data_IF_018540726196
#
_entry.id   IF_018540726196
#
_cell.length_a   1.000
_cell.length_b   1.000
_cell.length_c   1.000
_cell.angle_alpha   90.00
_cell.angle_beta   90.00
_cell.angle_gamma   90.00
#
_symmetry.space_group_name_H-M   'P 1'
#
loop_
_entity.id
_entity.type
_entity.pdbx_description
1 polymer ?
#
# COMPACT_ATOMS: atom_id res chain seq x y z
N UNK A 1 -113.54 -34.95 35.87
CA UNK A 1 -112.89 -34.22 36.60
C UNK A 1 -111.30 -34.72 37.03
N UNK A 2 -110.81 -35.85 36.46
CA UNK A 2 -109.50 -36.44 36.39
C UNK A 2 -109.00 -36.20 35.40
N UNK A 3 -109.40 -36.54 34.20
CA UNK A 3 -108.89 -36.23 32.80
C UNK A 3 -107.79 -35.47 32.33
N UNK A 4 -108.64 -34.21 32.80
CA UNK A 4 -108.03 -32.85 32.91
C UNK A 4 -107.15 -32.27 33.09
N UNK A 5 -107.15 -32.71 34.90
CA UNK A 5 -105.99 -32.35 35.90
C UNK A 5 -104.89 -33.35 35.40
N UNK A 6 -104.76 -34.52 35.11
CA UNK A 6 -103.69 -35.64 34.87
C UNK A 6 -103.18 -34.62 33.24
N UNK A 7 -103.51 -34.42 32.74
CA UNK A 7 -103.53 -33.75 31.13
C UNK A 7 -103.10 -31.84 31.73
N UNK A 8 -103.07 -31.20 32.33
CA UNK A 8 -102.63 -30.03 33.05
C UNK A 8 -101.50 -30.46 33.58
N UNK A 9 -101.37 -31.24 34.55
CA UNK A 9 -100.04 -31.95 34.93
C UNK A 9 -99.01 -31.90 34.35
N UNK A 10 -99.51 -33.26 33.21
CA UNK A 10 -98.26 -33.75 32.43
C UNK A 10 -97.67 -32.53 31.29
N UNK A 11 -98.92 -31.44 30.96
CA UNK A 11 -98.36 -30.33 30.29
C UNK A 11 -97.66 -29.61 30.84
N UNK A 12 -97.66 -28.91 32.04
CA UNK A 12 -96.82 -28.39 33.15
C UNK A 12 -95.41 -28.92 32.80
N UNK A 13 -95.19 -30.42 33.68
CA UNK A 13 -94.06 -31.38 33.80
C UNK A 13 -93.50 -31.55 32.52
N UNK A 14 -94.01 -31.68 31.86
CA UNK A 14 -93.81 -31.56 30.22
C UNK A 14 -92.50 -30.50 29.59
N UNK A 15 -93.97 -29.52 29.87
CA UNK A 15 -93.20 -27.51 29.73
C UNK A 15 -92.17 -27.68 30.64
N UNK A 16 -92.03 -28.14 32.31
CA UNK A 16 -90.22 -27.77 33.15
C UNK A 16 -89.37 -28.53 32.48
N UNK A 17 -89.74 -29.77 31.45
CA UNK A 17 -88.97 -30.74 31.44
C UNK A 17 -87.84 -30.17 30.44
N UNK A 18 -88.66 -29.55 29.21
CA UNK A 18 -88.36 -28.91 27.76
C UNK A 18 -87.84 -27.46 28.09
N UNK A 19 -87.77 -26.53 29.50
CA UNK A 19 -86.98 -25.84 29.94
C UNK A 19 -86.38 -25.80 30.63
N UNK A 20 -85.97 -26.96 31.64
CA UNK A 20 -84.67 -27.35 31.69
C UNK A 20 -83.93 -27.85 30.76
N UNK A 21 -84.02 -28.80 29.88
CA UNK A 21 -83.40 -29.49 28.39
C UNK A 21 -83.09 -28.53 27.83
N UNK A 22 -83.90 -27.27 27.52
CA UNK A 22 -83.10 -26.16 26.98
C UNK A 22 -82.31 -24.90 27.70
N UNK A 23 -82.18 -24.72 29.25
CA UNK A 23 -81.40 -24.23 30.00
C UNK A 23 -79.90 -25.48 30.44
N UNK A 24 -80.23 -26.80 30.08
CA UNK A 24 -78.88 -26.96 30.29
C UNK A 24 -78.26 -27.34 28.49
N UNK A 25 -78.86 -27.28 27.41
CA UNK A 25 -78.31 -26.83 25.94
C UNK A 25 -77.73 -25.53 25.98
N UNK A 26 -78.15 -24.60 26.53
CA UNK A 26 -77.57 -23.32 26.69
C UNK A 26 -76.33 -23.18 27.31
N UNK A 27 -76.77 -23.85 28.60
CA UNK A 27 -75.28 -23.97 29.41
C UNK A 27 -74.40 -24.67 28.49
N UNK A 28 -74.82 -25.77 28.15
CA UNK A 28 -73.54 -26.33 26.87
C UNK A 28 -72.80 -26.05 25.91
N UNK A 29 -73.89 -24.89 25.28
CA UNK A 29 -73.10 -24.10 24.47
C UNK A 29 -72.20 -23.00 24.89
N UNK A 30 -72.62 -22.46 26.05
CA UNK A 30 -72.31 -20.96 26.61
C UNK A 30 -70.38 -21.79 26.92
N UNK A 31 -70.31 -22.53 27.65
CA UNK A 31 -69.01 -24.03 28.18
C UNK A 31 -68.85 -24.50 26.47
N UNK A 32 -69.25 -24.42 25.66
CA UNK A 32 -68.43 -24.34 24.25
C UNK A 32 -67.81 -23.55 23.38
N UNK A 33 -68.71 -22.48 23.86
CA UNK A 33 -68.32 -20.35 23.65
C UNK A 33 -67.10 -20.43 24.03
N UNK A 34 -67.09 -20.79 25.58
CA UNK A 34 -65.61 -20.37 26.26
C UNK A 34 -64.36 -20.59 26.05
N UNK A 35 -64.77 -22.82 26.05
CA UNK A 35 -63.54 -23.37 25.38
C UNK A 35 -62.96 -22.60 24.24
N UNK A 36 -63.89 -22.46 23.16
CA UNK A 36 -63.66 -22.00 21.81
C UNK A 36 -62.96 -20.71 21.85
N UNK A 37 -63.28 -19.58 22.78
CA UNK A 37 -62.78 -18.34 23.02
C UNK A 37 -61.21 -18.33 23.95
N UNK A 38 -61.11 -19.45 24.45
CA UNK A 38 -59.37 -19.80 25.03
C UNK A 38 -58.79 -19.93 24.26
N UNK A 39 -59.41 -21.32 23.22
CA UNK A 39 -58.40 -21.79 22.13
C UNK A 39 -57.49 -20.69 21.20
N UNK A 40 -58.97 -19.57 20.97
CA UNK A 40 -58.88 -18.23 20.27
C UNK A 40 -57.54 -17.39 20.71
N UNK A 41 -57.72 -17.40 21.98
CA UNK A 41 -56.67 -16.54 22.70
C UNK A 41 -55.12 -17.16 22.76
N UNK A 42 -55.18 -18.34 23.52
CA UNK A 42 -53.84 -19.16 23.16
C UNK A 42 -53.50 -19.56 21.79
N UNK A 43 -54.37 -19.28 20.45
CA UNK A 43 -53.83 -19.15 19.43
C UNK A 43 -52.70 -18.10 19.17
N UNK A 44 -53.71 -16.62 19.32
CA UNK A 44 -53.39 -15.86 19.37
C UNK A 44 -52.15 -15.12 20.03
N UNK A 45 -52.17 -15.79 21.27
CA UNK A 45 -50.60 -15.64 22.05
C UNK A 45 -49.59 -16.52 21.07
N UNK A 46 -49.65 -17.78 20.64
CA UNK A 46 -49.04 -18.31 19.73
C UNK A 46 -48.70 -17.67 18.65
N UNK A 47 -49.23 -16.85 17.94
CA UNK A 47 -49.15 -16.25 16.66
C UNK A 47 -47.40 -15.01 17.13
N UNK A 48 -48.07 -14.04 18.40
CA UNK A 48 -47.56 -13.28 18.55
C UNK A 48 -45.74 -14.02 19.12
N UNK A 49 -45.85 -14.96 19.68
CA UNK A 49 -44.63 -16.01 19.49
C UNK A 49 -43.88 -16.59 18.39
N UNK A 50 -44.43 -16.45 17.32
CA UNK A 50 -43.99 -16.65 16.27
C UNK A 50 -43.51 -15.55 15.48
N UNK A 51 -44.28 -14.86 15.51
CA UNK A 51 -43.81 -13.31 15.35
C UNK A 51 -42.51 -12.45 15.90
N UNK A 52 -42.73 -12.63 17.36
CA UNK A 52 -41.10 -12.84 18.14
C UNK A 52 -40.08 -13.32 17.86
N UNK A 53 -40.21 -14.69 17.31
CA UNK A 53 -38.90 -14.97 16.76
C UNK A 53 -38.56 -15.00 15.39
N UNK A 54 -39.56 -14.31 14.27
CA UNK A 54 -39.11 -14.28 13.25
C UNK A 54 -38.18 -13.38 13.03
N UNK A 55 -39.06 -12.12 13.96
CA UNK A 55 -37.67 -10.76 14.09
C UNK A 55 -36.51 -10.95 14.42
N UNK A 56 -36.33 -11.71 15.54
CA UNK A 56 -35.39 -11.77 16.12
C UNK A 56 -34.51 -12.59 14.93
N UNK A 57 -34.54 -13.93 14.23
CA UNK A 57 -33.57 -14.53 13.09
C UNK A 57 -33.58 -13.01 12.18
N UNK A 58 -34.69 -12.57 11.86
CA UNK A 58 -34.63 -11.36 10.70
C UNK A 58 -33.25 -10.65 11.34
N UNK A 59 -32.93 -10.13 12.90
CA UNK A 59 -32.11 -9.23 13.17
C UNK A 59 -30.59 -9.63 13.59
N UNK A 60 -30.63 -11.39 13.69
CA UNK A 60 -29.42 -12.24 13.55
C UNK A 60 -28.60 -12.10 12.22
N UNK A 61 -29.93 -12.56 10.84
CA UNK A 61 -29.46 -12.27 9.66
C UNK A 61 -28.86 -11.06 9.11
N UNK A 62 -29.60 -10.45 9.44
CA UNK A 62 -28.79 -8.77 9.27
C UNK A 62 -27.56 -8.55 9.75
N UNK A 63 -27.67 -8.41 11.17
CA UNK A 63 -26.09 -8.54 12.17
C UNK A 63 -24.79 -9.31 11.10
N UNK A 64 -25.78 -10.74 10.74
CA UNK A 64 -24.42 -11.34 9.81
C UNK A 64 -24.23 -11.26 8.46
N UNK A 65 -25.19 -10.13 7.87
CA UNK A 65 -25.10 -9.41 6.58
C UNK A 65 -23.66 -8.93 6.69
N UNK A 66 -24.14 -7.92 7.45
CA UNK A 66 -22.92 -6.26 8.13
C UNK A 66 -21.49 -7.31 8.46
N UNK A 67 -21.74 -8.10 9.27
CA UNK A 67 -20.39 -8.83 9.55
C UNK A 67 -19.48 -9.70 8.21
N UNK A 68 -20.49 -9.85 7.11
CA UNK A 68 -20.19 -10.25 5.94
C UNK A 68 -19.49 -9.37 5.32
N UNK A 69 -20.28 -8.14 5.04
CA UNK A 69 -19.60 -6.78 4.26
C UNK A 69 -18.45 -6.25 5.05
N UNK A 70 -18.50 -6.43 5.84
CA UNK A 70 -17.22 -5.83 6.27
C UNK A 70 -15.85 -6.47 5.93
N UNK A 71 -15.99 -7.92 6.39
CA UNK A 71 -14.65 -8.72 5.82
C UNK A 71 -14.61 -8.48 4.54
N UNK A 72 -15.22 -8.56 3.67
CA UNK A 72 -15.50 -8.24 2.06
C UNK A 72 -14.48 -6.63 2.17
N UNK A 73 -14.89 -5.76 2.59
CA UNK A 73 -13.94 -4.58 3.06
C UNK A 73 -12.90 -5.13 3.13
N UNK A 74 -12.32 -5.52 4.14
CA UNK A 74 -10.97 -5.63 4.77
C UNK A 74 -10.48 -6.65 4.32
N UNK A 75 -10.86 -7.65 2.51
CA UNK A 75 -10.38 -8.57 1.94
C UNK A 75 -10.14 -7.83 0.72
N UNK A 76 -10.82 -6.76 0.09
CA UNK A 76 -10.36 -5.55 -0.66
C UNK A 76 -8.90 -4.89 -0.41
N UNK A 77 -9.08 -4.55 0.95
CA UNK A 77 -8.49 -3.44 1.06
C UNK A 77 -6.87 -4.05 1.50
N UNK A 78 -6.62 -5.45 1.75
CA UNK A 78 -5.72 -6.25 2.22
C UNK A 78 -4.86 -6.88 0.32
N UNK A 79 -5.87 -6.90 -0.66
CA UNK A 79 -5.53 -7.04 -1.43
C UNK A 79 -4.90 -5.79 -2.25
N UNK A 80 -5.71 -4.35 -2.04
CA UNK A 80 -4.55 -3.26 -2.40
C UNK A 80 -3.63 -3.39 -1.74
N UNK A 81 -3.33 -3.47 -0.68
CA UNK A 81 -2.36 -3.69 -0.13
C UNK A 81 -0.86 -4.49 -0.85
N UNK A 82 -1.39 -5.71 -0.61
CA UNK A 82 -0.79 -6.47 -1.35
C UNK A 82 -0.50 -6.12 -2.82
N UNK A 83 -1.08 -5.74 -4.17
CA UNK A 83 -0.74 -4.85 -4.98
C UNK A 83 -0.15 -4.06 -5.45
N UNK A 84 0.21 -2.82 -4.12
CA UNK A 84 0.90 -1.72 -3.90
C UNK A 84 1.98 -2.07 -4.20
N UNK A 85 2.66 -3.27 -2.69
CA UNK A 85 3.64 -3.99 -2.10
C UNK A 85 4.35 -4.34 -3.41
N UNK A 86 3.86 -4.89 -4.00
CA UNK A 86 4.30 -5.66 -5.67
C UNK A 86 4.83 -4.62 -6.30
N UNK A 87 3.76 -3.63 -6.88
CA UNK A 87 4.47 -2.67 -7.53
C UNK A 87 5.56 -2.11 -6.77
N UNK A 88 5.74 -1.52 -5.39
CA UNK A 88 6.84 -1.08 -4.72
C UNK A 88 8.33 -2.10 -4.97
N UNK A 89 8.28 -3.49 -5.26
CA UNK A 89 9.49 -4.31 -5.08
C UNK A 89 9.68 -4.44 -6.83
N UNK A 90 8.84 -4.23 -7.50
CA UNK A 90 8.90 -4.12 -9.17
C UNK A 90 9.93 -3.03 -9.30
N UNK A 91 9.73 -1.76 -8.32
CA UNK A 91 10.38 -0.44 -8.51
C UNK A 91 11.59 -0.54 -7.94
N UNK A 92 11.70 -1.46 -6.95
CA UNK A 92 13.27 -1.47 -6.14
C UNK A 92 14.07 -2.61 -6.80
N UNK A 93 13.69 -3.39 -8.01
CA UNK A 93 13.81 -4.11 -9.13
C UNK A 93 14.38 -3.34 -9.96
N UNK A 94 13.79 -2.25 -10.33
CA UNK A 94 14.38 -1.45 -11.56
C UNK A 94 15.74 -0.35 -11.01
N UNK A 95 15.40 -0.32 -9.47
CA UNK A 95 16.22 0.67 -8.96
C UNK A 95 17.61 0.55 -8.90
N UNK A 96 17.37 -1.05 -8.99
CA UNK A 96 18.91 -2.02 -8.48
C UNK A 96 19.46 -1.52 -9.72
N UNK A 97 18.57 -2.25 -11.00
CA UNK A 97 19.19 -2.10 -12.76
C UNK A 97 19.56 -1.03 -13.20
N UNK A 98 19.13 -0.06 -12.48
CA UNK A 98 19.60 1.21 -12.60
C UNK A 98 21.00 1.55 -12.17
N UNK A 99 21.04 1.54 -10.75
CA UNK A 99 22.02 1.70 -10.23
C UNK A 99 23.11 0.53 -10.88
N UNK A 100 23.02 -0.49 -11.23
CA UNK A 100 24.10 -1.53 -12.09
C UNK A 100 24.33 -1.18 -13.44
N UNK A 101 23.54 -0.04 -14.09
CA UNK A 101 24.37 0.70 -15.46
C UNK A 101 25.00 1.63 -14.88
N UNK A 102 24.66 2.09 -13.60
CA UNK A 102 25.67 3.56 -13.65
C UNK A 102 26.56 2.85 -12.95
N UNK A 103 27.30 2.21 -12.31
CA UNK A 103 28.02 1.56 -12.04
C UNK A 103 29.40 0.87 -12.95
N UNK A 104 28.88 0.21 -13.79
CA UNK A 104 29.56 -0.15 -15.61
C UNK A 104 30.03 1.01 -15.83
N UNK A 105 28.41 2.03 -16.16
CA UNK A 105 29.22 3.34 -16.65
C UNK A 105 30.69 3.87 -16.14
N UNK A 106 30.57 4.35 -14.71
CA UNK A 106 31.25 4.36 -14.04
C UNK A 106 32.90 3.28 -14.49
N UNK A 107 32.52 2.09 -14.46
CA UNK A 107 33.75 1.60 -14.69
C UNK A 107 34.17 2.13 -16.14
N UNK A 108 33.87 2.37 -16.68
CA UNK A 108 33.84 2.53 -18.44
C UNK A 108 34.62 4.15 -18.53
N UNK A 109 34.35 5.00 -18.16
CA UNK A 109 34.83 6.76 -17.81
C UNK A 109 35.85 6.19 -17.09
N UNK A 110 36.11 5.46 -15.82
CA UNK A 110 37.28 4.92 -15.50
C UNK A 110 38.72 4.74 -16.44
N UNK A 111 38.30 3.53 -17.30
CA UNK A 111 39.16 2.76 -18.71
C UNK A 111 39.20 3.90 -19.46
N UNK A 112 38.52 4.57 -19.95
CA UNK A 112 38.56 5.60 -20.41
C UNK A 112 39.94 6.64 -20.40
N UNK A 113 39.76 7.25 -18.95
CA UNK A 113 40.76 8.07 -18.37
C UNK A 113 41.90 7.41 -17.81
N UNK A 114 41.90 6.18 -18.01
CA UNK A 114 43.60 5.56 -18.01
C UNK A 114 43.94 5.59 -19.27
N UNK A 115 43.53 5.02 -20.48
CA UNK A 115 43.83 5.29 -21.55
C UNK A 115 44.60 6.74 -21.96
N UNK A 116 43.47 7.54 -21.84
CA UNK A 116 43.84 9.17 -22.00
C UNK A 116 45.46 9.30 -21.47
N UNK A 117 45.70 9.03 -20.14
CA UNK A 117 46.71 9.57 -19.88
C UNK A 117 47.82 8.68 -20.47
N UNK A 118 47.63 7.20 -20.43
CA UNK A 118 49.00 6.42 -21.64
C UNK A 118 48.84 7.02 -22.75
N UNK A 119 48.06 7.57 -23.25
CA UNK A 119 48.18 8.31 -24.95
C UNK A 119 48.80 9.44 -24.59
N UNK A 120 48.32 10.14 -23.82
CA UNK A 120 49.47 11.36 -23.10
C UNK A 120 50.95 11.47 -23.07
N UNK A 121 51.16 10.34 -21.98
CA UNK A 121 52.23 10.02 -21.77
C UNK A 121 52.82 9.62 -23.20
N UNK A 122 52.47 9.09 -24.23
CA UNK A 122 53.17 8.29 -25.39
C UNK A 122 53.69 10.05 -26.36
N UNK A 123 52.53 10.43 -26.08
CA UNK A 123 52.30 12.19 -26.66
C UNK A 123 53.79 12.79 -26.72
N UNK A 124 53.58 12.83 -25.19
CA UNK A 124 55.35 13.59 -24.99
C UNK A 124 56.74 13.04 -24.68
N UNK A 125 56.50 11.34 -24.70
CA UNK A 125 57.78 10.90 -25.17
C UNK A 125 57.87 11.50 -26.81
N UNK A 126 57.06 11.17 -27.60
CA UNK A 126 57.09 11.20 -28.88
C UNK A 126 58.09 12.58 -29.42
N UNK A 127 57.38 13.65 -28.51
CA UNK A 127 57.37 15.02 -28.88
C UNK A 127 59.16 15.26 -28.18
N UNK A 128 59.71 14.60 -27.11
CA UNK A 128 60.84 14.76 -26.77
C UNK A 128 61.97 14.11 -28.13
N UNK A 129 61.74 13.18 -28.47
CA UNK A 129 62.19 12.86 -29.42
C UNK A 129 62.41 13.19 -30.85
N UNK A 130 61.29 14.04 -31.32
CA UNK A 130 61.21 15.08 -31.91
C UNK A 130 62.28 16.45 -32.07
N UNK A 131 62.08 16.80 -30.60
CA UNK A 131 63.30 17.66 -30.34
C UNK A 131 64.40 17.55 -30.41
N UNK A 132 64.91 16.07 -29.98
CA UNK A 132 66.30 15.93 -29.98
C UNK A 132 66.63 15.33 -31.14
N UNK A 133 66.02 14.83 -32.32
CA UNK A 133 66.15 14.34 -33.42
C UNK A 133 66.52 15.84 -34.44
N UNK A 134 65.84 16.93 -34.06
CA UNK A 134 65.92 18.16 -34.35
C UNK A 134 67.32 18.91 -34.16
N UNK A 135 68.10 18.63 -32.89
CA UNK A 135 69.17 19.14 -32.57
C UNK A 135 70.18 18.86 -33.17
N UNK A 136 70.17 17.26 -33.46
CA UNK A 136 71.16 16.79 -33.95
C UNK A 136 71.18 16.58 -35.45
N UNK A 137 70.11 17.34 -36.16
CA UNK A 137 70.06 17.73 -37.67
C UNK A 137 70.38 19.11 -37.27
N UNK A 138 70.58 19.70 -36.63
CA UNK A 138 70.94 21.19 -36.65
C UNK A 138 72.63 21.38 -36.54
N UNK A 139 72.92 20.84 -35.50
CA UNK A 139 74.42 20.41 -35.39
C UNK A 139 75.03 19.79 -36.21
N UNK A 140 74.66 18.90 -36.80
CA UNK A 140 75.31 17.91 -38.70
C UNK A 140 75.30 19.05 -39.75
N UNK A 141 74.46 19.86 -39.84
CA UNK A 141 74.32 20.63 -40.87
C UNK A 141 75.48 22.18 -40.66
N UNK A 142 75.30 22.46 -38.96
CA UNK A 142 77.14 23.00 -38.99
C UNK A 142 77.98 22.70 -39.75
N UNK A 143 78.17 21.43 -39.14
CA UNK A 143 78.85 20.18 -39.68
C UNK A 143 79.56 20.49 -41.26
N UNK A 144 78.29 20.27 -41.96
CA UNK A 144 78.58 20.14 -43.31
C UNK A 144 79.12 21.75 -44.47
N UNK A 145 78.46 22.61 -43.26
CA UNK A 145 78.48 24.26 -43.80
C UNK A 145 80.06 24.50 -43.47
N UNK A 146 80.44 24.29 -42.58
CA UNK A 146 82.01 24.14 -42.05
C UNK A 146 83.28 23.44 -43.19
N UNK A 147 82.65 22.40 -42.92
CA UNK A 147 83.44 21.83 -44.13
C UNK A 147 83.50 21.98 -45.32
N UNK A 148 82.63 22.32 -46.15
CA UNK A 148 82.44 23.22 -47.33
C UNK A 148 82.70 24.32 -47.58
N UNK A 149 83.04 25.53 -46.28
CA UNK A 149 83.69 26.47 -46.64
C UNK A 149 85.43 25.94 -46.58
N UNK A 150 85.83 25.41 -45.89
CA UNK A 150 87.10 24.72 -45.92
C UNK A 150 87.35 24.12 -47.55
N UNK A 151 86.76 23.82 -48.39
CA UNK A 151 86.90 22.86 -49.32
C UNK A 151 86.61 24.21 -50.40
N UNK A 152 86.25 25.37 -50.04
CA UNK A 152 86.05 26.69 -51.45
C UNK A 152 87.53 27.53 -50.78
N UNK A 153 87.89 27.57 -49.45
CA UNK A 153 88.97 28.05 -49.67
C UNK A 153 90.57 27.16 -50.11
N UNK A 154 90.39 26.03 -49.79
CA UNK A 154 91.77 25.12 -50.36
C UNK A 154 91.52 25.48 -51.74
N UNK A 155 90.36 25.45 -52.42
CA UNK A 155 90.23 25.96 -54.43
C UNK A 155 90.81 27.29 -54.52
N UNK A 156 90.29 28.09 -53.46
CA UNK A 156 91.00 29.86 -54.02
C UNK A 156 92.52 28.95 -54.09
N UNK A 157 92.30 28.48 -53.01
CA UNK A 157 94.41 28.85 -52.93
C UNK A 157 95.29 27.67 -54.22
N UNK A 158 94.35 26.84 -54.56
CA UNK A 158 94.62 25.84 -55.75
C UNK A 158 94.68 26.88 -56.74
N UNK A 159 93.77 27.94 -57.28
CA UNK A 159 93.24 28.67 -58.14
C UNK A 159 94.45 29.85 -58.19
N UNK A 160 95.27 30.23 -56.83
CA UNK A 160 95.83 31.28 -56.61
C UNK A 160 96.79 30.90 -56.93
N UNK A 161 97.36 29.59 -56.56
CA UNK A 161 98.65 28.91 -56.82
C UNK A 161 98.93 28.69 -58.22
N UNK A 162 98.02 28.41 -59.40
CA UNK A 162 97.55 28.50 -60.33
C UNK A 162 97.72 29.85 -61.40
N UNK A 163 97.38 31.14 -60.66
CA UNK A 163 97.28 31.87 -61.70
C UNK A 163 99.04 32.72 -61.46
N UNK A 164 99.64 32.28 -60.16
CA UNK A 164 101.23 32.45 -60.08
C UNK A 164 101.80 31.46 -61.15
N UNK A 165 101.64 31.79 -62.59
CA UNK A 165 102.08 30.86 -63.96
C UNK A 165 103.35 32.29 -64.57
N UNK A 166 104.62 31.62 -64.12
CA UNK A 166 105.89 31.71 -65.43
C UNK A 166 107.26 32.10 -64.30
N UNK A 167 107.61 31.01 -63.76
CA UNK A 167 108.53 30.12 -63.52
C UNK A 167 109.18 29.22 -62.81
N UNK A 168 109.20 28.35 -63.06
CA UNK A 168 110.32 27.04 -62.61
C UNK A 168 109.59 25.38 -62.64
N UNK A 169 109.79 24.80 -64.00
CA UNK A 169 109.77 23.18 -63.98
C UNK A 169 109.98 21.90 -63.13
N UNK A 170 110.92 22.38 -62.17
CA UNK A 170 111.04 21.59 -61.25
C UNK A 170 110.15 21.56 -59.44
N UNK A 171 109.55 22.94 -59.65
CA UNK A 171 107.83 23.10 -59.09
C UNK A 171 107.33 22.60 -59.32
N UNK A 172 106.74 21.85 -60.38
CA UNK A 172 105.58 21.00 -61.09
C UNK A 172 105.54 19.77 -60.59
N UNK A 173 106.52 18.95 -59.92
CA UNK A 173 106.33 17.85 -59.78
C UNK A 173 105.66 17.51 -57.95
N UNK A 174 106.23 18.51 -57.54
CA UNK A 174 106.20 18.91 -56.07
C UNK A 174 104.78 19.63 -56.24
N UNK A 175 103.78 20.21 -56.62
CA UNK A 175 102.97 21.03 -57.05
C UNK A 175 102.08 20.22 -57.33
N UNK A 176 102.33 19.50 -58.11
CA UNK A 176 101.26 18.43 -58.92
C UNK A 176 100.83 17.35 -57.90
N UNK A 177 102.09 16.74 -56.87
CA UNK A 177 102.04 16.08 -55.63
C UNK A 177 100.92 17.24 -54.45
N UNK A 178 100.93 18.21 -54.61
CA UNK A 178 100.76 18.97 -53.62
C UNK A 178 98.86 19.18 -54.09
N UNK A 179 98.82 19.32 -55.17
CA UNK A 179 97.36 19.54 -56.18
C UNK A 179 96.54 18.09 -55.95
N UNK A 180 97.06 16.94 -55.84
CA UNK A 180 96.74 15.53 -55.81
C UNK A 180 96.48 15.47 -54.48
N UNK A 181 97.68 15.86 -53.54
CA UNK A 181 97.00 15.56 -51.83
C UNK A 181 95.59 16.50 -51.38
N UNK A 182 95.57 17.79 -51.95
CA UNK A 182 94.09 18.78 -52.21
C UNK A 182 93.35 18.04 -52.83
N UNK A 183 93.30 17.47 -53.92
CA UNK A 183 92.29 16.87 -54.45
C UNK A 183 91.69 15.55 -53.59
N UNK A 184 92.39 14.47 -53.00
CA UNK A 184 91.99 13.28 -51.65
C UNK A 184 91.69 13.93 -51.10
N UNK A 185 92.19 15.17 -50.16
CA UNK A 185 91.72 16.02 -49.60
C UNK A 185 90.06 16.45 -49.72
N UNK A 186 89.93 16.65 -50.55
CA UNK A 186 88.53 17.13 -51.46
C UNK A 186 87.47 15.87 -51.47
N UNK A 187 87.90 14.89 -51.88
CA UNK A 187 87.10 13.97 -52.25
C UNK A 187 86.82 13.06 -50.64
N UNK A 188 87.55 12.58 -50.37
CA UNK A 188 87.55 12.51 -48.78
C UNK A 188 86.41 13.37 -47.71
N UNK A 189 86.46 14.66 -47.78
CA UNK A 189 85.42 16.06 -47.61
C UNK A 189 83.98 15.30 -48.01
N UNK A 190 84.10 15.60 -48.85
CA UNK A 190 82.77 15.06 -50.40
C UNK A 190 81.65 13.79 -49.59
N UNK A 191 82.93 12.50 -49.48
CA UNK A 191 82.40 11.61 -48.84
C UNK A 191 81.77 11.85 -47.41
N UNK A 192 82.47 12.33 -46.32
CA UNK A 192 82.16 12.59 -45.04
C UNK A 192 80.05 13.87 -45.57
N UNK A 193 80.24 14.59 -46.62
CA UNK A 193 79.13 15.10 -46.68
C UNK A 193 77.91 14.13 -46.98
N UNK A 194 78.15 13.31 -48.20
CA UNK A 194 77.41 12.57 -48.32
C UNK A 194 77.05 11.60 -47.28
N UNK A 195 77.94 11.01 -46.27
CA UNK A 195 77.48 10.38 -45.15
C UNK A 195 76.41 11.33 -44.04
N UNK A 196 77.06 12.32 -44.03
CA UNK A 196 76.28 13.63 -43.06
C UNK A 196 75.04 13.24 -43.70
N UNK A 197 74.50 13.69 -45.08
CA UNK A 197 73.16 13.68 -45.57
C UNK A 197 72.38 12.74 -45.65
N UNK A 198 72.85 11.36 -45.22
CA UNK A 198 72.57 10.31 -45.11
C UNK A 198 71.52 10.22 -44.03
N UNK A 199 72.50 10.62 -43.07
CA UNK A 199 71.76 10.69 -41.62
C UNK A 199 70.91 11.73 -41.51
N UNK A 200 70.96 12.87 -42.33
CA UNK A 200 70.29 13.75 -42.36
C UNK A 200 68.28 13.16 -42.63
N UNK A 201 68.74 12.43 -43.53
CA UNK A 201 67.35 11.86 -44.61
C UNK A 201 66.81 10.54 -43.50
N UNK A 202 67.76 9.79 -42.65
CA UNK A 202 67.47 8.81 -41.55
C UNK A 202 66.61 9.62 -40.54
N UNK A 203 67.31 10.57 -40.00
CA UNK A 203 66.61 11.43 -39.05
C UNK A 203 65.53 11.85 -39.53
N UNK A 204 65.30 12.72 -40.92
CA UNK A 204 63.66 12.99 -41.34
C UNK A 204 62.86 11.94 -41.09
N UNK A 205 63.11 10.63 -41.68
CA UNK A 205 62.54 9.48 -41.77
C UNK A 205 61.68 8.87 -40.23
N UNK A 206 62.41 9.19 -39.29
CA UNK A 206 62.37 9.36 -38.01
C UNK A 206 61.26 10.12 -37.50
N UNK A 207 61.31 11.12 -37.79
CA UNK A 207 60.46 12.78 -37.34
C UNK A 207 58.93 12.37 -37.60
N UNK A 208 59.38 11.48 -39.40
CA UNK A 208 58.01 11.29 -40.11
C UNK A 208 56.87 9.95 -38.96
N UNK A 209 57.80 8.87 -39.07
CA UNK A 209 57.51 8.26 -37.93
C UNK A 209 56.70 8.75 -36.59
N UNK A 210 57.30 9.41 -36.14
CA UNK A 210 57.21 9.97 -34.69
C UNK A 210 55.87 10.65 -35.05
N UNK A 211 55.42 11.49 -35.87
CA UNK A 211 54.36 12.30 -36.65
C UNK A 211 53.05 11.82 -36.72
N UNK A 212 53.66 9.98 -37.74
CA UNK A 212 52.67 9.52 -38.02
C UNK A 212 52.27 8.61 -36.41
N UNK A 213 52.77 8.28 -35.52
CA UNK A 213 52.01 8.07 -34.32
C UNK A 213 51.49 9.11 -33.71
N UNK A 214 51.92 10.02 -33.51
CA UNK A 214 51.44 11.39 -32.69
C UNK A 214 49.72 11.56 -33.21
N UNK A 215 49.65 11.59 -34.84
CA UNK A 215 48.20 11.78 -35.01
C UNK A 215 47.60 10.54 -35.07
N UNK A 216 47.85 9.19 -35.14
CA UNK A 216 47.35 8.01 -34.50
C UNK A 216 46.81 7.81 -32.79
N UNK A 217 47.69 8.43 -32.38
CA UNK A 217 47.49 8.71 -30.72
C UNK A 217 46.09 9.80 -30.63
N UNK A 218 46.42 10.81 -31.55
CA UNK A 218 44.90 11.78 -31.54
C UNK A 218 43.54 11.02 -31.29
N UNK A 219 43.89 10.21 -32.94
CA UNK A 219 42.35 9.70 -33.06
C UNK A 219 41.96 8.98 -32.03
N UNK A 220 43.07 8.02 -31.42
CA UNK A 220 42.37 7.48 -30.50
C UNK A 220 41.61 8.28 -29.18
N UNK A 221 42.50 9.40 -28.37
CA UNK A 221 42.39 9.84 -27.85
C UNK A 221 40.88 10.90 -28.06
N UNK A 222 40.64 11.14 -29.35
CA UNK A 222 39.27 11.52 -30.23
C UNK A 222 38.10 10.01 -29.68
N UNK A 223 38.26 9.42 -30.08
CA UNK A 223 37.23 8.34 -29.88
C UNK A 223 36.99 7.62 -28.73
N UNK A 224 37.96 7.60 -27.44
CA UNK A 224 37.71 7.95 -26.23
C UNK A 224 37.03 8.77 -25.31
N UNK A 225 37.01 9.96 -25.96
CA UNK A 225 36.68 11.03 -25.75
C UNK A 225 34.53 11.11 -25.99
N UNK A 226 34.83 10.43 -27.16
CA UNK A 226 33.89 10.16 -27.94
C UNK A 226 32.82 9.12 -26.84
N UNK A 227 33.68 7.98 -26.29
CA UNK A 227 33.10 6.95 -25.54
C UNK A 227 32.53 7.85 -24.04
N UNK A 228 33.35 8.41 -23.48
CA UNK A 228 33.43 9.53 -22.40
C UNK A 228 31.60 10.06 -22.51
N UNK A 229 31.83 10.69 -23.82
CA UNK A 229 30.37 11.50 -23.69
C UNK A 229 29.04 10.83 -23.87
N UNK A 230 29.50 9.30 -24.48
CA UNK A 230 28.15 8.31 -24.68
C UNK A 230 27.84 7.77 -23.65
N UNK A 231 29.14 7.56 -22.38
CA UNK A 231 29.08 7.02 -21.45
C UNK A 231 28.18 7.74 -20.28
N UNK A 232 28.42 9.50 -20.44
CA UNK A 232 27.60 10.14 -19.22
C UNK A 232 26.50 10.55 -19.65
N UNK A 233 26.00 10.49 -20.97
CA UNK A 233 24.33 10.23 -21.49
C UNK A 233 23.95 9.45 -21.06
N UNK A 234 24.31 7.89 -21.32
CA UNK A 234 24.04 6.84 -20.41
C UNK A 234 23.67 6.74 -18.88
N UNK A 235 24.26 7.39 -17.87
CA UNK A 235 24.48 7.78 -16.63
C UNK A 235 23.24 9.00 -16.45
N UNK A 236 23.17 10.05 -17.09
CA UNK A 236 21.78 10.60 -17.23
C UNK A 236 20.54 10.17 -17.49
N UNK A 237 20.10 9.39 -18.16
CA UNK A 237 19.36 8.58 -18.86
C UNK A 237 19.45 7.85 -17.69
N UNK A 238 20.16 6.97 -16.84
CA UNK A 238 19.72 5.96 -15.76
C UNK A 238 19.61 7.09 -14.64
N UNK A 239 19.89 8.15 -14.32
CA UNK A 239 19.67 8.52 -13.26
C UNK A 239 18.19 10.02 -13.21
N UNK A 240 17.72 10.01 -14.80
CA UNK A 240 16.55 9.91 -14.78
C UNK A 240 15.46 8.85 -14.34
N UNK A 241 15.83 7.47 -14.88
CA UNK A 241 14.84 6.74 -14.44
C UNK A 241 15.17 6.26 -12.86
N UNK A 242 15.84 6.88 -12.35
CA UNK A 242 15.86 6.64 -11.07
C UNK A 242 15.49 7.18 -10.52
N UNK A 243 14.95 9.30 -10.77
CA UNK A 243 14.25 9.98 -10.43
C UNK A 243 12.56 9.08 -10.47
N UNK A 244 12.41 9.12 -11.44
CA UNK A 244 11.15 8.43 -11.92
C UNK A 244 10.69 7.32 -11.01
N UNK A 245 11.59 6.61 -10.52
CA UNK A 245 11.43 5.43 -9.70
C UNK A 245 10.43 5.54 -8.54
N UNK A 246 11.76 6.28 -8.27
CA UNK A 246 11.29 7.14 -6.74
C UNK A 246 10.28 7.65 -6.73
N UNK A 247 9.96 8.39 -7.53
CA UNK A 247 8.56 9.28 -7.61
C UNK A 247 7.66 8.09 -7.31
N UNK A 248 7.35 7.25 -8.03
CA UNK A 248 6.41 6.34 -7.76
C UNK A 248 6.40 5.53 -7.09
N UNK A 249 7.45 5.17 -5.77
CA UNK A 249 7.49 4.56 -4.71
C UNK A 249 6.55 5.63 -3.80
N UNK A 250 7.08 6.94 -3.56
CA UNK A 250 6.15 8.05 -3.13
C UNK A 250 4.30 7.99 -3.34
N UNK A 251 4.62 8.03 -4.34
CA UNK A 251 3.29 7.68 -4.88
C UNK A 251 2.37 6.68 -3.72
N UNK A 252 2.61 5.35 -4.05
CA UNK A 252 2.47 4.21 -3.87
C UNK A 252 2.62 3.61 -2.32
N UNK A 253 3.61 4.49 -1.58
CA UNK A 253 3.58 4.96 0.00
C UNK A 253 2.32 6.01 0.35
N UNK A 254 2.32 6.75 -0.50
CA UNK A 254 0.95 7.56 -0.01
C UNK A 254 -0.44 6.73 -0.54
N UNK A 255 -0.74 6.00 -1.51
CA UNK A 255 -1.83 5.12 -1.40
C UNK A 255 -1.82 3.75 -0.19
N UNK A 256 -0.82 3.29 0.19
CA UNK A 256 -0.91 2.78 1.62
C UNK A 256 -1.20 3.65 2.91
N UNK A 257 -0.86 4.43 3.09
CA UNK A 257 -1.26 5.44 4.17
C UNK A 257 -2.87 5.76 3.76
N UNK A 258 -3.26 5.67 2.87
CA UNK A 258 -5.01 5.88 2.46
C UNK A 258 -5.62 4.73 3.19
N UNK A 259 -5.20 3.79 2.36
CA UNK A 259 -6.09 2.82 2.66
C UNK A 259 -5.73 2.32 4.28
N UNK A 260 -4.68 2.64 4.75
CA UNK A 260 -4.53 2.30 6.17
C UNK A 260 -5.35 3.21 7.02
N UNK A 261 -5.59 4.15 7.06
CA UNK A 261 -6.64 5.22 6.94
C UNK A 261 -8.16 4.82 7.21
N UNK A 262 -8.20 4.59 6.06
CA UNK A 262 -9.74 3.89 5.52
C UNK A 262 -10.15 2.59 6.44
N UNK A 263 -9.21 1.73 6.46
CA UNK A 263 -9.52 0.31 7.54
C UNK A 263 -9.44 0.86 9.04
N UNK A 264 -8.67 2.10 9.70
CA UNK A 264 -8.68 2.66 11.31
C UNK A 264 -9.88 2.96 10.91
N UNK A 265 -10.34 3.88 10.02
CA UNK A 265 -12.21 4.53 10.07
C UNK A 265 -13.44 3.59 10.17
N UNK A 266 -12.89 2.41 9.33
CA UNK A 266 -13.91 1.33 9.81
C UNK A 266 -13.87 0.25 10.63
N UNK A 267 -12.66 0.40 11.34
CA UNK A 267 -12.66 -0.37 12.75
C UNK A 267 -13.28 0.93 13.80
N UNK A 268 -13.36 1.99 13.90
CA UNK A 268 -13.69 2.89 14.43
C UNK A 268 -15.12 2.98 14.28
N UNK A 269 -16.13 2.54 13.27
CA UNK A 269 -17.24 2.46 13.08
C UNK A 269 -17.59 1.27 13.97
N UNK A 270 -17.01 0.27 13.64
CA UNK A 270 -16.93 -1.05 14.26
C UNK A 270 -17.41 -0.97 15.88
N UNK A 271 -16.68 -0.53 16.59
CA UNK A 271 -16.45 -0.16 17.48
C UNK A 271 -17.24 0.40 18.25
N UNK A 272 -18.04 1.55 17.62
CA UNK A 272 -19.76 2.26 18.05
C UNK A 272 -20.06 1.72 17.44
N UNK A 273 -20.76 0.45 16.91
CA UNK A 273 -21.92 0.06 16.36
C UNK A 273 -21.56 -1.15 17.80
N UNK A 274 -21.09 -1.23 18.58
CA UNK A 274 -20.65 -3.05 19.04
C UNK A 274 -20.96 -1.85 20.74
N UNK A 275 -20.47 -0.91 20.74
CA UNK A 275 -20.81 0.01 22.24
C UNK A 275 -22.39 0.80 21.73
N UNK A 276 -22.97 0.69 20.51
CA UNK A 276 -24.78 0.86 20.52
C UNK A 276 -25.38 -0.37 20.99
N UNK A 277 -24.52 -1.53 20.75
CA UNK A 277 -25.33 -2.84 20.76
C UNK A 277 -25.72 -3.04 22.18
N UNK A 278 -24.22 -2.83 23.02
CA UNK A 278 -24.20 -2.59 24.26
C UNK A 278 -24.98 -1.92 24.97
N UNK A 279 -25.57 -0.73 24.71
CA UNK A 279 -26.43 0.06 25.29
C UNK A 279 -27.51 -0.12 25.66
N UNK A 280 -28.13 -0.55 23.81
CA UNK A 280 -29.64 -1.31 23.97
C UNK A 280 -29.69 -2.60 24.49
N UNK A 281 -28.68 -3.14 24.83
CA UNK A 281 -28.87 -4.64 25.45
C UNK A 281 -29.21 -3.93 27.37
N UNK A 282 -28.33 -3.39 27.61
CA UNK A 282 -28.61 -2.42 29.16
C UNK A 282 -29.51 -2.27 29.14
N UNK A 283 -30.63 -1.67 28.14
CA UNK A 283 -31.79 -0.80 27.95
C UNK A 283 -33.03 -1.78 28.59
N UNK A 284 -32.52 -2.98 27.76
CA UNK A 284 -33.65 -4.08 27.49
C UNK A 284 -33.62 -5.20 28.94
N UNK A 285 -32.56 -4.53 29.95
CA UNK A 285 -32.33 -4.98 31.21
C UNK A 285 -32.92 -4.61 31.98
N UNK A 286 -32.77 -3.50 31.87
CA UNK A 286 -33.60 -2.17 32.67
C UNK A 286 -35.15 -2.02 32.82
N UNK A 287 -35.57 -2.54 31.31
CA UNK A 287 -36.87 -2.38 31.01
C UNK A 287 -37.49 -3.54 32.31
N UNK A 288 -36.64 -4.91 31.55
CA UNK A 288 -37.07 -6.23 31.87
C UNK A 288 -37.26 -6.11 34.09
N UNK A 289 -36.06 -5.20 34.40
CA UNK A 289 -36.31 -5.04 35.68
C UNK A 289 -37.61 -4.35 36.15
N UNK A 290 -37.73 -3.24 35.70
CA UNK A 290 -39.01 -2.81 35.81
C UNK A 290 -40.60 -3.79 35.64
N UNK A 291 -40.69 -4.51 34.62
CA UNK A 291 -41.59 -5.35 34.45
C UNK A 291 -41.88 -6.04 35.72
N UNK A 292 -41.33 -7.14 36.22
CA UNK A 292 -40.50 -7.24 37.52
C UNK A 292 -41.06 -6.68 38.60
N UNK A 293 -40.72 -6.02 38.87
CA UNK A 293 -40.98 -5.09 39.52
C UNK A 293 -42.50 -4.00 40.03
N UNK A 294 -43.44 -4.02 38.95
CA UNK A 294 -44.54 -3.71 38.91
C UNK A 294 -45.46 -5.32 39.25
N UNK A 295 -45.03 -6.27 38.28
CA UNK A 295 -45.60 -7.53 38.78
C UNK A 295 -45.62 -7.83 40.27
N UNK A 296 -44.42 -7.97 40.57
CA UNK A 296 -44.23 -7.68 42.53
C UNK A 296 -45.40 -6.82 42.78
N UNK A 297 -45.39 -5.47 42.75
CA UNK A 297 -46.80 -4.69 43.00
C UNK A 297 -47.82 -5.32 43.22
N UNK A 298 -48.32 -5.85 41.66
CA UNK A 298 -49.65 -5.96 41.63
C UNK A 298 -49.76 -7.45 41.77
N UNK A 299 -49.03 -8.28 42.58
CA UNK A 299 -49.50 -9.60 43.30
C UNK A 299 -49.42 -8.82 44.90
N UNK A 300 -48.61 -7.60 45.05
CA UNK A 300 -48.84 -7.58 46.77
C UNK A 300 -50.68 -6.60 46.54
N UNK A 301 -50.67 -5.99 45.71
CA UNK A 301 -52.36 -5.29 46.04
C UNK A 301 -53.38 -6.50 46.05
N UNK A 302 -53.10 -7.38 45.30
CA UNK A 302 -53.98 -8.35 44.51
C UNK A 302 -54.31 -9.19 46.20
N UNK A 303 -52.85 -9.67 47.00
CA UNK A 303 -53.10 -9.98 48.32
C UNK A 303 -53.94 -9.16 49.44
N UNK A 304 -53.68 -7.94 49.21
CA UNK A 304 -54.07 -6.86 49.63
C UNK A 304 -55.87 -7.27 49.43
N UNK A 305 -56.12 -6.99 48.39
CA UNK A 305 -57.53 -6.96 48.03
C UNK A 305 -58.12 -8.59 48.73
N UNK A 306 -57.44 -9.55 48.20
CA UNK A 306 -58.12 -11.02 48.97
C UNK A 306 -58.60 -10.62 50.59
N UNK A 307 -57.41 -9.76 51.09
CA UNK A 307 -57.74 -9.38 52.76
C UNK A 307 -59.16 -8.66 52.88
N UNK A 308 -59.34 -7.93 52.07
CA UNK A 308 -59.75 -7.02 52.46
C UNK A 308 -61.60 -7.68 52.33
N UNK A 309 -61.78 -8.57 51.02
CA UNK A 309 -62.84 -9.51 50.87
C UNK A 309 -63.11 -10.31 51.55
N UNK A 310 -62.26 -10.95 52.06
CA UNK A 310 -62.25 -11.80 53.37
C UNK A 310 -62.79 -11.09 54.69
N UNK A 311 -62.45 -9.78 55.38
CA UNK A 311 -63.11 -9.11 56.01
C UNK A 311 -64.52 -8.85 55.69
N UNK A 312 -64.59 -8.66 54.83
CA UNK A 312 -66.08 -7.98 54.52
C UNK A 312 -67.16 -9.50 54.47
N UNK A 313 -67.04 -10.53 53.97
CA UNK A 313 -67.39 -11.53 53.80
C UNK A 313 -67.47 -11.92 55.87
N UNK A 314 -66.65 -11.97 56.53
CA UNK A 314 -66.69 -11.97 58.11
C UNK A 314 -67.81 -10.93 58.43
N UNK A 315 -67.74 -10.08 57.85
CA UNK A 315 -68.47 -8.86 58.72
C UNK A 315 -70.26 -9.03 58.44
N UNK A 316 -70.53 -9.67 56.88
CA UNK A 316 -71.94 -10.30 56.17
C UNK A 316 -72.04 -10.66 56.84
N UNK A 317 -71.13 -12.15 57.04
CA UNK A 317 -71.92 -13.07 58.23
C UNK A 317 -72.16 -13.14 59.34
N UNK A 318 -71.60 -11.75 60.16
CA UNK A 318 -71.85 -11.26 61.45
C UNK A 318 -72.98 -10.27 61.52
N UNK A 319 -73.59 -9.66 60.40
CA UNK A 319 -74.59 -9.05 60.16
C UNK A 319 -76.05 -9.68 60.13
N UNK A 320 -75.77 -11.00 58.87
CA UNK A 320 -76.45 -11.90 58.76
C UNK A 320 -77.20 -12.74 60.04
N UNK A 321 -76.24 -12.99 61.00
CA UNK A 321 -76.32 -13.52 62.35
C UNK A 321 -77.07 -12.70 62.96
N UNK A 322 -76.86 -11.28 63.21
CA UNK A 322 -77.58 -10.54 63.68
C UNK A 322 -78.91 -10.06 63.18
N UNK A 323 -79.84 -10.14 61.90
CA UNK A 323 -80.57 -10.19 61.72
C UNK A 323 -81.44 -11.64 61.43
N UNK A 324 -80.87 -12.72 61.37
CA UNK A 324 -81.65 -13.87 61.97
C UNK A 324 -81.98 -13.98 63.79
N UNK A 325 -80.92 -13.24 64.41
CA UNK A 325 -81.62 -13.09 65.82
C UNK A 325 -82.59 -11.83 65.70
N UNK A 326 -82.57 -10.86 65.23
CA UNK A 326 -83.45 -10.06 65.65
C UNK A 326 -84.99 -10.58 64.85
N UNK A 327 -85.36 -11.10 63.86
CA UNK A 327 -86.24 -11.65 63.37
C UNK A 327 -86.73 -12.53 64.05
N UNK A 328 -85.56 -13.57 64.57
CA UNK A 328 -86.53 -14.61 65.37
C UNK A 328 -87.17 -13.74 66.87
N UNK A 329 -86.51 -12.94 67.29
CA UNK A 329 -86.93 -11.95 68.31
C UNK A 329 -88.36 -11.17 68.15
N UNK A 330 -88.55 -10.78 66.94
CA UNK A 330 -89.39 -10.32 66.55
C UNK A 330 -91.13 -11.19 66.63
N UNK A 331 -90.31 -12.04 65.94
CA UNK A 331 -91.50 -13.31 65.68
C UNK A 331 -91.98 -13.87 67.10
N UNK A 332 -90.85 -13.76 68.09
CA UNK A 332 -91.40 -14.28 69.41
C UNK A 332 -91.94 -13.05 69.79
N UNK A 333 -92.10 -11.48 69.61
CA UNK A 333 -92.74 -10.59 70.18
C UNK A 333 -93.87 -10.86 69.31
N UNK A 334 -94.42 -11.21 67.91
CA UNK A 334 -95.42 -11.01 67.38
C UNK A 334 -96.40 -12.18 67.69
N UNK A 335 -95.89 -13.18 67.97
CA UNK A 335 -96.69 -14.53 68.71
C UNK A 335 -97.22 -14.01 70.17
N UNK A 336 -96.61 -13.13 71.03
CA UNK A 336 -96.59 -12.71 72.32
C UNK A 336 -97.90 -11.81 72.06
N UNK A 337 -98.14 -11.04 71.20
CA UNK A 337 -98.99 -9.95 70.86
C UNK A 337 -100.25 -10.65 70.34
N UNK A 338 -99.88 -11.47 69.62
CA UNK A 338 -101.10 -11.89 68.98
C UNK A 338 -102.05 -12.94 70.17
N UNK A 339 -101.43 -13.30 71.52
CA UNK A 339 -101.96 -13.92 72.36
C UNK A 339 -102.21 -13.00 73.23
N UNK A 340 -101.88 -12.08 73.17
CA UNK A 340 -102.33 -10.61 74.10
C UNK A 340 -103.97 -9.96 73.53
N UNK A 341 -104.19 -10.00 71.92
CA UNK A 341 -105.28 -9.60 71.21
C UNK A 341 -106.25 -10.34 71.40
N UNK A 342 -105.83 -11.59 70.97
CA UNK A 342 -106.63 -12.56 71.00
C UNK A 342 -107.50 -13.30 72.29
N UNK A 343 -106.89 -12.91 73.34
CA UNK A 343 -107.15 -12.07 75.23
C UNK A 343 -108.42 -11.03 75.47
N UNK A 344 -107.52 -10.15 74.63
CA UNK A 344 -108.77 -8.67 74.88
C UNK A 344 -109.88 -8.94 74.06
N UNK A 345 -110.32 -9.16 72.79
CA UNK A 345 -111.07 -8.94 72.28
C UNK A 345 -112.44 -9.55 72.04
N UNK A 346 -112.20 -10.84 73.15
CA UNK A 346 -112.68 -12.09 73.61
C UNK A 346 -113.93 -11.25 75.36
#
# INVERSE_FOLDING_TARGET
MVLLFITRVVLLTGLVVVAIAVAVVVTAVVVVVTAVAVVVTALAVLVTVLVVLVTALVMVITALVVVVTTLIVLLIALVVLVTVLFVVVTILVMLVTVLAVLVTALVIVVTVLVMLVTILAVVVTALVVVVTVLVVMVTTLVVVVTILAVVVTVLAVVVTILAVGVTALVVVVTTLAVVVTALVVVVTILAVVVTVLFVVVTTLAVVVTVVVVMVTTLVVLLIALIMLVTVLFVVATALVVLVTILAVVVTILAVVVTVLIVVITILAVVVIILFVVVTILAVVVTVLFVVVTILAVVVTVLFVVITILAVVVTVLVVMVTTLVVMVTTLVVLLIALILLVTTVCR
#
